data_IF_166899312220
#
_entry.id   IF_166899312220
#
_cell.length_a   1.000
_cell.length_b   1.000
_cell.length_c   1.000
_cell.angle_alpha   90.00
_cell.angle_beta   90.00
_cell.angle_gamma   90.00
#
_symmetry.space_group_name_H-M   'P 1'
#
loop_
_entity.id
_entity.type
_entity.pdbx_description
1 polymer ?
#
# COMPACT_ATOMS: atom_id res chain seq x y z
N UNK A 1 -20.13 -7.05 15.07
CA UNK A 1 -19.33 -7.64 13.86
C UNK A 1 -17.95 -6.58 14.12
N UNK A 2 -17.02 -7.42 13.49
CA UNK A 2 -15.03 -7.40 13.10
C UNK A 2 -14.62 -6.37 12.26
N UNK A 3 -14.17 -5.46 12.78
CA UNK A 3 -13.58 -4.95 11.82
C UNK A 3 -11.80 -5.25 11.49
N UNK A 4 -11.21 -5.45 10.33
CA UNK A 4 -9.53 -5.62 10.27
C UNK A 4 -9.14 -4.49 9.83
N UNK A 5 -7.83 -4.14 10.74
CA UNK A 5 -7.30 -2.84 10.07
C UNK A 5 -5.79 -3.12 10.07
N UNK A 6 -5.22 -3.53 8.75
CA UNK A 6 -3.68 -3.44 8.92
C UNK A 6 -2.97 -2.40 9.21
N UNK A 7 -1.88 -2.45 9.79
CA UNK A 7 -0.86 -1.69 10.29
C UNK A 7 0.36 -1.86 10.28
N UNK A 8 1.03 -0.98 9.11
CA UNK A 8 2.22 -1.33 8.61
C UNK A 8 3.31 -0.89 9.69
N UNK A 9 4.25 -1.39 10.58
CA UNK A 9 5.66 -1.09 11.49
C UNK A 9 6.65 -0.11 10.36
N UNK A 10 7.21 0.81 10.34
CA UNK A 10 8.28 1.58 9.59
C UNK A 10 8.42 2.70 10.27
N UNK A 11 10.27 2.43 9.72
CA UNK A 11 11.14 3.57 10.42
C UNK A 11 11.11 4.44 9.23
N UNK A 12 10.35 4.74 8.40
CA UNK A 12 9.63 5.48 7.20
C UNK A 12 8.75 5.82 6.87
N UNK A 13 7.72 6.00 8.32
CA UNK A 13 6.55 6.56 7.57
C UNK A 13 6.06 7.62 7.02
N UNK A 14 6.93 8.59 6.81
CA UNK A 14 6.63 10.06 5.82
C UNK A 14 6.80 9.65 4.31
N UNK A 15 7.85 8.47 4.08
CA UNK A 15 8.12 7.87 2.88
C UNK A 15 6.55 7.71 2.42
N UNK A 16 6.43 6.71 3.31
CA UNK A 16 4.57 5.50 2.97
C UNK A 16 3.91 6.62 2.67
N UNK A 17 3.54 7.20 3.40
CA UNK A 17 2.89 8.22 3.91
C UNK A 17 2.47 9.17 2.13
N UNK A 18 3.73 9.29 1.75
CA UNK A 18 3.73 10.37 -0.06
C UNK A 18 3.01 8.69 -0.68
N UNK A 19 3.73 7.89 -0.32
CA UNK A 19 3.88 6.55 -1.84
C UNK A 19 2.15 6.04 -1.57
N UNK A 20 1.38 6.35 -0.38
CA UNK A 20 0.52 5.71 -0.58
C UNK A 20 -0.33 6.50 -0.71
N UNK A 21 -0.37 7.87 -0.75
CA UNK A 21 -1.36 9.14 -0.92
C UNK A 21 -1.32 9.43 -2.25
N UNK A 22 0.03 9.43 -3.18
CA UNK A 22 0.27 9.58 -4.51
C UNK A 22 -0.35 8.86 -5.33
N UNK A 23 0.26 7.31 -4.91
CA UNK A 23 -0.33 6.15 -5.89
C UNK A 23 -2.23 5.70 -5.62
N UNK A 24 -2.23 5.77 -4.45
CA UNK A 24 -3.44 5.29 -4.26
C UNK A 24 -4.98 6.03 -4.17
N UNK A 25 -4.43 7.78 -3.75
CA UNK A 25 -4.78 8.41 -3.57
C UNK A 25 -5.61 8.73 -1.84
N UNK A 26 -4.28 7.83 -0.96
CA UNK A 26 -4.88 7.93 0.39
C UNK A 26 -4.76 8.94 1.30
N UNK A 27 -6.03 9.53 2.18
CA UNK A 27 -6.11 10.69 2.80
C UNK A 27 -5.74 10.47 4.27
N UNK A 28 -4.99 11.04 4.79
CA UNK A 28 -4.49 10.97 6.08
C UNK A 28 -5.91 11.64 6.92
N UNK A 29 -6.35 10.57 7.99
CA UNK A 29 -6.90 10.95 8.73
C UNK A 29 -7.23 10.80 9.81
N UNK A 30 -6.07 10.64 10.40
CA UNK A 30 -5.82 10.44 11.64
C UNK A 30 -4.00 10.96 12.22
N UNK A 31 -3.62 11.21 13.31
CA UNK A 31 -2.32 11.48 13.55
C UNK A 31 -1.96 12.10 14.74
N UNK A 32 -1.27 10.80 15.53
CA UNK A 32 -0.63 11.06 17.13
C UNK A 32 0.46 10.96 16.73
N UNK A 33 1.22 11.93 17.65
CA UNK A 33 0.36 13.28 17.96
C UNK A 33 0.12 14.17 16.87
N UNK A 34 -0.54 15.20 17.57
CA UNK A 34 -1.19 15.95 16.13
C UNK A 34 -0.19 17.32 15.76
N UNK A 35 0.99 17.29 16.81
CA UNK A 35 2.43 17.63 16.26
C UNK A 35 3.24 17.35 17.07
N UNK A 36 4.31 17.42 16.47
CA UNK A 36 5.91 16.86 17.01
C UNK A 36 6.03 15.63 15.86
N UNK A 37 7.31 14.71 16.38
CA UNK A 37 7.60 13.58 16.32
C UNK A 37 6.25 12.74 16.09
N UNK A 38 5.73 12.37 14.65
CA UNK A 38 4.70 10.85 14.62
C UNK A 38 4.67 10.17 15.35
N UNK A 39 3.95 9.05 16.04
CA UNK A 39 3.97 7.72 16.40
C UNK A 39 3.04 6.79 15.32
N UNK A 40 2.18 7.62 15.21
CA UNK A 40 0.66 6.81 14.42
C UNK A 40 -0.16 7.45 13.33
N UNK A 41 0.03 7.03 12.29
CA UNK A 41 -0.76 7.72 11.17
C UNK A 41 -1.90 6.60 10.92
N UNK A 42 -3.00 7.28 10.83
CA UNK A 42 -4.30 6.49 10.28
C UNK A 42 -4.24 6.74 8.65
N UNK A 43 -4.65 6.41 7.76
CA UNK A 43 -4.70 6.71 6.20
C UNK A 43 -6.48 6.07 5.83
N UNK A 44 -6.55 6.57 5.15
CA UNK A 44 -7.94 6.11 4.48
C UNK A 44 -7.66 6.05 2.96
N UNK A 45 -8.07 4.08 2.42
CA UNK A 45 -7.93 4.25 0.71
C UNK A 45 -9.06 3.62 0.63
N UNK A 46 -10.22 4.31 -0.31
CA UNK A 46 -11.27 4.21 -0.77
C UNK A 46 -12.49 3.80 0.63
N UNK A 47 -12.53 2.72 0.85
CA UNK A 47 -13.57 2.35 2.31
C UNK A 47 -12.72 1.55 3.23
N UNK A 48 -11.19 1.98 3.21
CA UNK A 48 -10.53 0.93 3.89
C UNK A 48 -9.45 1.83 4.37
N UNK A 49 -8.92 1.27 5.71
CA UNK A 49 -8.29 2.02 6.70
C UNK A 49 -6.98 1.28 6.52
N UNK A 50 -5.83 2.08 6.38
CA UNK A 50 -4.48 1.77 6.73
C UNK A 50 -3.74 2.42 8.08
N UNK A 51 -3.17 1.85 8.86
CA UNK A 51 -1.83 2.21 10.06
C UNK A 51 -0.57 1.82 9.77
N UNK A 52 -0.16 3.74 9.66
CA UNK A 52 1.72 3.43 9.52
C UNK A 52 2.03 3.69 11.30
N UNK A 53 2.47 2.83 11.83
CA UNK A 53 3.09 3.13 13.12
C UNK A 53 4.91 3.47 13.21
N UNK A 54 5.33 4.40 13.28
CA UNK A 54 6.79 4.77 13.64
C UNK A 54 7.48 3.72 14.29
N UNK A 55 8.85 3.26 14.28
CA UNK A 55 9.00 2.29 14.80
C UNK A 55 10.44 2.08 14.47
N UNK A 56 11.42 2.13 15.18
CA UNK A 56 13.06 3.34 14.57
C UNK A 56 13.60 1.93 14.34
N UNK A 57 12.84 0.35 14.77
CA UNK A 57 14.35 -0.87 14.80
C UNK A 57 13.23 -1.73 13.85
N UNK A 58 12.27 -1.06 13.09
CA UNK A 58 11.56 -1.97 12.06
C UNK A 58 12.11 -1.74 10.86
N UNK A 59 13.06 -3.12 10.93
CA UNK A 59 14.04 -3.01 9.70
C UNK A 59 13.19 -3.54 8.22
N UNK A 60 13.77 -2.92 7.54
CA UNK A 60 13.12 -3.08 5.99
C UNK A 60 14.06 -4.18 5.62
N UNK A 61 13.55 -5.50 5.02
CA UNK A 61 14.82 -6.22 4.52
C UNK A 61 14.13 -7.52 5.48
N UNK A 62 13.47 -7.50 6.18
CA UNK A 62 12.94 -9.03 6.69
C UNK A 62 11.71 -9.31 5.79
N UNK A 63 11.83 -10.54 5.81
CA UNK A 63 10.79 -11.34 4.83
C UNK A 63 9.56 -11.20 5.35
N UNK A 64 8.33 -10.36 4.92
CA UNK A 64 7.29 -10.36 4.89
C UNK A 64 6.23 -11.35 4.96
N UNK A 65 5.42 -11.62 5.70
CA UNK A 65 4.48 -12.80 5.78
C UNK A 65 3.23 -12.05 5.16
N UNK A 66 2.94 -11.00 4.92
CA UNK A 66 1.50 -10.47 5.06
C UNK A 66 1.34 -9.80 3.80
N UNK A 67 0.58 -10.16 3.00
CA UNK A 67 0.39 -9.44 1.77
C UNK A 67 -1.08 -8.32 1.46
N UNK A 68 -0.62 -7.18 1.33
CA UNK A 68 -1.82 -6.42 0.75
C UNK A 68 -2.15 -6.32 -0.02
N UNK A 69 -3.41 -5.93 -0.75
CA UNK A 69 -4.23 -6.58 -2.29
C UNK A 69 -4.96 -5.08 -2.22
N UNK A 70 -4.70 -4.56 -3.11
CA UNK A 70 -5.43 -3.01 -2.93
C UNK A 70 -6.29 -3.25 -4.68
N UNK A 71 -7.16 -3.33 -4.39
CA UNK A 71 -8.10 -2.68 -5.44
C UNK A 71 -7.95 -1.56 -6.24
N UNK A 72 -7.96 -1.29 -7.48
CA UNK A 72 -7.83 0.14 -8.55
C UNK A 72 -8.16 -0.23 -9.38
N UNK A 73 -8.54 1.16 -10.14
CA UNK A 73 -9.54 1.26 -11.77
C UNK A 73 -8.63 0.64 -13.06
N UNK A 74 -7.56 1.01 -12.89
CA UNK A 74 -6.55 0.60 -13.97
C UNK A 74 -5.40 0.13 -13.58
N UNK A 75 -5.16 -1.35 -13.55
CA UNK A 75 -3.63 -1.72 -12.88
C UNK A 75 -2.36 -0.87 -13.87
N UNK A 76 -2.54 -1.16 -15.31
CA UNK A 76 -1.42 -0.68 -16.17
C UNK A 76 -1.60 0.84 -16.18
N UNK A 77 -2.04 1.30 -15.59
CA UNK A 77 -1.90 2.98 -15.39
C UNK A 77 -0.85 3.04 -13.90
N UNK A 78 -1.86 2.33 -13.13
CA UNK A 78 -0.96 2.89 -11.96
C UNK A 78 0.28 2.29 -11.79
N UNK A 79 0.51 1.11 -12.66
CA UNK A 79 2.15 0.42 -12.38
C UNK A 79 3.34 1.64 -13.18
N UNK A 80 2.61 2.35 -13.91
CA UNK A 80 3.95 3.47 -14.60
C UNK A 80 3.30 4.65 -13.54
N UNK A 81 3.19 4.51 -11.99
CA UNK A 81 3.49 5.22 -11.60
C UNK A 81 4.12 4.75 -10.22
N UNK A 82 4.60 3.66 -10.35
CA UNK A 82 5.43 2.36 -8.89
C UNK A 82 6.58 3.46 -8.85
N UNK A 83 8.07 3.23 -9.40
CA UNK A 83 9.15 3.23 -9.78
C UNK A 83 9.79 5.07 -9.37
N UNK A 84 8.55 6.05 -9.61
CA UNK A 84 8.60 7.41 -9.57
C UNK A 84 8.44 7.45 -8.15
N UNK A 85 7.77 6.87 -7.52
CA UNK A 85 6.90 7.29 -6.63
C UNK A 85 7.88 6.33 -5.15
N UNK A 86 8.80 5.93 -5.75
CA UNK A 86 9.84 5.28 -4.54
C UNK A 86 9.46 3.67 -4.70
N UNK A 87 8.49 3.02 -4.75
CA UNK A 87 8.54 1.62 -5.36
C UNK A 87 8.91 0.88 -5.96
N UNK A 88 8.65 -0.66 -6.33
CA UNK A 88 9.51 -1.49 -7.32
C UNK A 88 8.48 -1.98 -8.03
N UNK A 89 8.10 -2.56 -9.36
CA UNK A 89 7.48 -3.16 -10.10
C UNK A 89 7.81 -4.92 -9.91
N UNK A 90 7.46 -5.95 -9.49
CA UNK A 90 7.90 -7.10 -9.04
C UNK A 90 7.82 -8.32 -10.47
N UNK A 91 6.29 -8.02 -11.15
CA UNK A 91 5.59 -8.75 -11.68
C UNK A 91 4.37 -8.25 -12.31
N UNK A 92 3.78 -8.70 -13.65
CA UNK A 92 2.49 -8.25 -14.16
C UNK A 92 2.56 -7.46 -15.02
N UNK A 93 1.59 -6.98 -15.61
CA UNK A 93 -0.12 -7.78 -14.75
C UNK A 93 -0.32 -8.97 -16.13
N UNK A 94 -0.84 -9.65 -15.23
CA UNK A 94 -1.49 -11.10 -15.45
C UNK A 94 -2.98 -11.00 -15.63
N UNK A 95 -3.53 -11.39 -16.47
CA UNK A 95 -5.23 -11.78 -16.45
C UNK A 95 -5.60 -12.57 -15.75
N UNK A 96 -5.91 -13.21 -14.83
CA UNK A 96 -6.66 -14.07 -13.70
C UNK A 96 -8.06 -14.80 -14.56
N UNK A 97 -8.33 -16.20 -14.87
CA UNK A 97 -9.36 -16.92 -15.48
C UNK A 97 -10.48 -16.53 -14.58
N UNK A 98 -10.61 -16.10 -13.57
CA UNK A 98 -11.55 -15.42 -12.51
C UNK A 98 -12.10 -13.96 -12.37
N UNK A 99 -11.61 -13.60 -13.84
CA UNK A 99 -12.05 -12.27 -14.16
C UNK A 99 -11.25 -10.91 -13.29
N UNK A 100 -9.98 -11.05 -13.02
CA UNK A 100 -9.03 -10.08 -12.22
C UNK A 100 -7.94 -9.66 -13.28
N UNK A 101 -7.15 -7.90 -13.52
CA UNK A 101 -5.85 -8.44 -13.64
C UNK A 101 -5.43 -8.03 -12.34
N UNK A 102 -4.06 -8.55 -12.41
CA UNK A 102 -3.03 -8.41 -10.76
C UNK A 102 -2.01 -8.45 -11.63
N UNK A 103 -1.28 -7.38 -10.60
CA UNK A 103 0.11 -7.26 -11.07
C UNK A 103 0.72 -6.87 -9.60
N UNK A 104 1.78 -7.51 -9.52
CA UNK A 104 2.58 -7.62 -8.08
C UNK A 104 3.60 -6.14 -8.01
N UNK A 105 3.66 -5.42 -6.66
CA UNK A 105 4.39 -4.43 -6.46
C UNK A 105 4.95 -4.28 -5.29
N UNK A 106 6.38 -3.67 -4.84
CA UNK A 106 6.33 -3.20 -3.27
C UNK A 106 6.42 -1.84 -3.11
N UNK A 107 5.98 -0.97 -1.86
CA UNK A 107 6.23 0.07 -1.40
C UNK A 107 7.84 0.26 -0.86
N UNK A 108 7.95 1.49 -0.66
CA UNK A 108 9.48 2.02 -0.73
C UNK A 108 10.06 1.37 0.60
N UNK A 109 9.67 0.69 1.73
CA UNK A 109 9.86 -0.49 2.99
C UNK A 109 9.99 -1.75 2.33
N UNK A 110 9.70 -2.19 1.16
CA UNK A 110 9.76 -3.92 0.49
C UNK A 110 8.58 -4.37 0.73
N UNK A 111 7.45 -3.42 1.50
CA UNK A 111 6.59 -4.34 1.47
C UNK A 111 5.72 -4.70 0.08
N UNK A 112 5.18 -6.11 0.30
CA UNK A 112 4.68 -6.16 -0.53
C UNK A 112 3.24 -5.79 -0.95
N UNK A 113 2.49 -5.85 -2.75
CA UNK A 113 0.99 -5.21 -2.60
C UNK A 113 0.85 -5.84 -3.58
N UNK A 114 -0.26 -6.55 -4.13
CA UNK A 114 -1.22 -6.92 -5.07
C UNK A 114 -2.24 -5.64 -5.73
N UNK A 115 -1.45 -5.36 -7.34
CA UNK A 115 -2.76 -4.84 -7.57
C UNK A 115 -3.85 -5.19 -7.98
N UNK A 116 -5.02 -5.12 -8.05
CA UNK A 116 -6.22 -6.04 -9.19
C UNK A 116 -7.19 -5.01 -9.23
N UNK A 117 -7.17 -5.20 -10.40
CA UNK A 117 -8.45 -4.81 -11.40
C UNK A 117 -9.63 -5.93 -11.92
N UNK A 118 -10.98 -5.17 -11.58
CA UNK A 118 -11.76 -6.50 -11.98
C UNK A 118 -12.02 -5.99 -13.91
N UNK A 119 -11.83 -7.29 -14.23
CA UNK A 119 -11.57 -7.42 -16.02
C UNK A 119 -13.01 -7.99 -16.03
N UNK A 120 -13.58 -8.78 -17.53
CA UNK A 120 -14.41 -9.30 -18.00
C UNK A 120 -13.92 -10.74 -17.71
N UNK A 121 -14.64 -12.08 -17.21
CA UNK A 121 -14.41 -13.28 -17.17
C UNK A 121 -14.41 -13.82 -18.40
N UNK A 122 -13.13 -14.54 -18.77
CA UNK A 122 -13.51 -15.12 -20.25
C UNK A 122 -13.80 -17.09 -20.16
#
# INVERSE_FOLDING_TARGET
MSTIQPVILTDHHDVLLGFYTKLFGAEEIFRVPAEGPVFYLGLRIGDSDLGLVAKEDAGSGAAPRILLSIAVDDVDETLGRVEALGGSVDGGPNDMPWGQRVAHIKDPDGNPVNLTQQIPVR
#
